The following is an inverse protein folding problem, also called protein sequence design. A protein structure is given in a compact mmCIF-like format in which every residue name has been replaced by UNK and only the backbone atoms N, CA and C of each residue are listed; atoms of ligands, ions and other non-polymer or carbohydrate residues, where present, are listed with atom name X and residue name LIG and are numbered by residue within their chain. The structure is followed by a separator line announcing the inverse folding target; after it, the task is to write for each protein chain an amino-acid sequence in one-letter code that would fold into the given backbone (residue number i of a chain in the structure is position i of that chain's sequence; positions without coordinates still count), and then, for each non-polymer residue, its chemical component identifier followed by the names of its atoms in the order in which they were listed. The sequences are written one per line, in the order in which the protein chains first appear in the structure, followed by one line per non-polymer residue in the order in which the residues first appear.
data_IF_838445459075
#
_entry.id   IF_838445459075
#
_cell.length_a   1.000
_cell.length_b   1.000
_cell.length_c   1.000
_cell.angle_alpha   90.00
_cell.angle_beta   90.00
_cell.angle_gamma   90.00
#
_symmetry.space_group_name_H-M   'P 1'
#
loop_
_entity.id
_entity.type
_entity.pdbx_description
1 polymer ?
#
# COMPACT_ATOMS: atom_id res chain seq x y z
N UNK A 1 0.89 -2.70 4.55
CA UNK A 1 1.18 -1.92 5.58
C UNK A 1 2.65 -2.67 6.54
N UNK A 2 3.44 -1.83 7.14
CA UNK A 2 4.59 -2.90 7.41
C UNK A 2 4.92 -1.88 8.40
N UNK A 3 4.89 -1.85 10.26
CA UNK A 3 5.37 -1.35 11.34
C UNK A 3 6.26 -2.12 11.83
N UNK A 4 7.93 -1.45 12.29
CA UNK A 4 8.59 -1.66 12.90
C UNK A 4 8.87 -1.09 14.09
N UNK A 5 8.71 -1.66 15.33
CA UNK A 5 9.22 -1.15 16.43
C UNK A 5 10.84 -1.34 17.21
N UNK A 6 10.98 -0.26 17.85
CA UNK A 6 11.89 -0.58 18.78
C UNK A 6 13.11 -1.92 18.46
N UNK A 7 13.62 -1.00 17.30
CA UNK A 7 14.79 -2.25 16.58
C UNK A 7 14.68 -3.08 15.64
N UNK A 8 13.26 -3.51 15.55
CA UNK A 8 13.03 -4.18 14.33
C UNK A 8 13.58 -4.08 12.86
N UNK A 9 14.16 -5.08 12.36
CA UNK A 9 15.03 -5.30 11.01
C UNK A 9 14.30 -6.26 10.12
N UNK A 10 14.59 -7.12 10.48
CA UNK A 10 13.82 -8.55 9.71
C UNK A 10 12.31 -8.61 9.31
N UNK A 11 11.36 -8.40 10.62
CA UNK A 11 10.18 -8.96 10.66
C UNK A 11 9.59 -7.62 11.13
N UNK A 12 8.19 -7.40 10.54
CA UNK A 12 7.78 -6.21 10.95
C UNK A 12 6.76 -6.26 12.42
N UNK A 13 6.59 -5.76 13.54
CA UNK A 13 6.08 -6.00 14.41
C UNK A 13 4.76 -6.23 14.83
N UNK A 14 4.10 -5.15 13.52
CA UNK A 14 2.65 -5.06 12.76
C UNK A 14 3.19 -5.43 10.93
N UNK A 15 2.21 -6.31 10.63
CA UNK A 15 2.21 -6.70 9.29
C UNK A 15 0.61 -6.47 9.05
N UNK A 16 0.05 -5.53 7.98
CA UNK A 16 -1.28 -5.42 7.65
C UNK A 16 -1.14 -6.15 5.97
N UNK A 17 -2.39 -6.24 5.58
CA UNK A 17 -2.36 -6.70 4.42
C UNK A 17 -2.74 -6.36 2.94
N UNK A 18 -3.11 -5.12 3.43
CA UNK A 18 -3.35 -4.09 1.78
C UNK A 18 -2.89 -2.42 2.68
N UNK A 19 -3.28 -1.42 1.49
CA UNK A 19 -3.31 -0.19 1.64
C UNK A 19 -4.65 0.11 1.96
N UNK A 20 -5.44 -0.52 1.37
CA UNK A 20 -7.26 -0.08 1.49
C UNK A 20 -7.74 -0.82 2.82
N UNK A 21 -7.48 -2.08 3.51
CA UNK A 21 -7.62 -2.44 4.51
C UNK A 21 -6.36 -2.07 5.40
N UNK A 22 -5.49 -0.72 5.38
CA UNK A 22 -5.41 -0.53 6.60
C UNK A 22 -6.34 0.87 7.02
N UNK A 23 -6.54 1.28 5.98
CA UNK A 23 -7.88 2.43 6.64
C UNK A 23 -9.25 1.52 6.40
N UNK A 24 -9.36 0.44 6.64
CA UNK A 24 -10.98 -0.29 6.59
C UNK A 24 -11.87 -0.22 6.03
N UNK A 25 -11.24 -0.22 4.63
CA UNK A 25 -12.06 -0.25 3.27
C UNK A 25 -11.55 -2.19 3.39
N UNK A 26 -11.77 -2.48 1.96
CA UNK A 26 -11.66 -3.36 1.38
C UNK A 26 -12.07 -4.12 0.41
N UNK A 27 -11.50 -4.71 -0.87
CA UNK A 27 -12.03 -5.08 -1.91
C UNK A 27 -11.44 -3.87 -2.94
N UNK A 28 -10.41 -3.35 -3.03
CA UNK A 28 -10.21 -2.10 -3.53
C UNK A 28 -10.16 -0.63 -2.59
N UNK A 29 -10.13 0.22 -2.68
CA UNK A 29 -10.06 1.82 -2.11
C UNK A 29 -11.11 2.18 -2.66
N UNK A 30 -12.11 2.80 -2.20
CA UNK A 30 -13.25 3.31 -1.87
C UNK A 30 -13.60 4.80 -1.57
N UNK A 31 -14.59 5.87 -1.48
CA UNK A 31 -14.80 6.71 -1.21
C UNK A 31 -15.13 6.78 0.17
N UNK A 32 -14.47 6.98 1.21
CA UNK A 32 -15.15 7.19 2.93
C UNK A 32 -14.79 8.06 3.79
N UNK A 33 -15.75 8.64 4.76
CA UNK A 33 -15.51 9.53 5.82
C UNK A 33 -15.73 9.04 7.03
N UNK A 34 -14.98 8.59 7.78
CA UNK A 34 -15.14 8.40 9.04
C UNK A 34 -14.20 9.20 10.31
N UNK A 35 -14.47 9.40 11.25
CA UNK A 35 -13.90 10.18 12.57
C UNK A 35 -12.08 10.21 12.67
N UNK A 36 -12.02 8.84 12.14
CA UNK A 36 -10.90 8.22 12.14
C UNK A 36 -9.53 7.59 11.19
N UNK A 37 -10.41 7.77 9.86
CA UNK A 37 -10.05 6.86 8.70
C UNK A 37 -10.97 7.17 7.54
N UNK A 38 -10.49 7.04 6.38
CA UNK A 38 -11.19 7.03 5.16
C UNK A 38 -10.35 8.15 3.74
N UNK A 39 -11.05 8.01 3.07
CA UNK A 39 -10.48 8.07 1.87
C UNK A 39 -11.18 8.95 1.04
N UNK A 40 -10.83 10.24 1.18
CA UNK A 40 -11.80 11.39 0.43
C UNK A 40 -11.58 12.14 -0.94
N UNK A 41 -10.72 11.02 -1.67
CA UNK A 41 -10.29 11.22 -3.00
C UNK A 41 -10.09 9.26 -3.31
N UNK A 42 -11.12 8.86 -4.03
CA UNK A 42 -10.95 7.65 -4.93
C UNK A 42 -11.17 7.72 -6.41
N UNK A 43 -10.73 8.84 -6.73
CA UNK A 43 -10.60 8.44 -8.72
C UNK A 43 -9.57 7.82 -9.30
N UNK A 44 -10.58 6.24 -9.84
CA UNK A 44 -10.39 5.22 -10.71
C UNK A 44 -9.68 5.72 -11.89
N UNK A 45 -10.36 6.46 -12.91
CA UNK A 45 -9.74 6.91 -14.13
C UNK A 45 -9.02 7.64 -13.94
N UNK A 46 -8.66 8.49 -12.99
CA UNK A 46 -7.25 9.21 -13.21
C UNK A 46 -6.12 8.27 -12.24
N UNK A 47 -6.55 7.47 -11.64
CA UNK A 47 -5.61 6.77 -10.61
C UNK A 47 -4.71 7.65 -9.05
N UNK A 48 -5.59 8.45 -8.60
CA UNK A 48 -5.68 9.62 -7.88
C UNK A 48 -6.44 8.75 -6.61
N UNK A 49 -5.62 8.97 -5.52
CA UNK A 49 -5.74 8.42 -3.90
C UNK A 49 -5.57 9.46 -3.08
N UNK A 50 -6.64 10.06 -2.29
CA UNK A 50 -6.23 10.55 -1.04
C UNK A 50 -6.57 9.86 0.23
N UNK A 51 -5.94 9.49 1.19
CA UNK A 51 -6.84 8.57 2.55
C UNK A 51 -5.70 8.71 3.83
N UNK A 52 -6.41 8.75 5.07
CA UNK A 52 -6.23 8.97 6.14
C UNK A 52 -6.37 8.02 7.15
N UNK A 53 -5.46 7.51 8.04
CA UNK A 53 -5.74 7.55 9.20
C UNK A 53 -5.60 7.84 10.74
N UNK A 54 -6.02 8.13 11.31
CA UNK A 54 -5.61 8.51 13.13
C UNK A 54 -5.83 7.48 13.71
N UNK A 55 -5.06 7.37 14.49
CA UNK A 55 -4.72 6.14 15.13
C UNK A 55 -5.08 6.73 16.98
N UNK A 56 -5.92 7.25 17.24
CA UNK A 56 -6.89 7.92 18.40
C UNK A 56 -7.31 7.25 19.01
N UNK A 57 -7.63 6.32 18.60
CA UNK A 57 -8.40 5.11 19.62
C UNK A 57 -7.67 3.86 20.08
N UNK A 58 -6.63 3.91 19.05
CA UNK A 58 -5.74 2.95 19.14
C UNK A 58 -4.49 3.25 18.70
N UNK A 59 -3.62 4.07 19.35
CA UNK A 59 -2.10 4.49 19.25
C UNK A 59 -1.52 3.31 18.90
N UNK A 60 -0.32 3.31 18.27
CA UNK A 60 0.89 2.88 18.01
C UNK A 60 1.82 3.18 18.56
N UNK A 61 2.49 2.41 19.85
CA UNK A 61 3.77 2.83 20.62
C UNK A 61 4.65 2.18 20.57
N UNK A 62 5.81 2.81 20.84
CA UNK A 62 7.19 2.40 20.56
C UNK A 62 7.88 3.31 22.30
N UNK A 63 9.08 2.67 21.82
CA UNK A 63 9.72 3.12 23.19
C UNK A 63 11.32 3.83 22.56
N UNK A 64 12.00 3.02 21.69
CA UNK A 64 12.94 3.91 20.88
C UNK A 64 13.11 4.29 19.60
N UNK A 65 12.35 3.65 18.73
CA UNK A 65 12.47 3.85 17.46
C UNK A 65 11.16 3.21 16.54
N UNK A 66 10.39 4.00 15.66
CA UNK A 66 9.81 2.90 14.70
C UNK A 66 9.74 3.81 13.20
N UNK A 67 9.64 2.54 12.18
CA UNK A 67 9.26 2.38 10.78
C UNK A 67 8.27 1.94 10.54
N UNK A 68 7.55 3.17 9.81
CA UNK A 68 6.54 2.46 8.72
C UNK A 68 6.29 2.36 7.46
N UNK A 69 5.97 1.31 6.89
CA UNK A 69 5.99 1.12 5.31
C UNK A 69 4.69 0.82 5.03
N UNK A 70 4.50 1.27 3.51
CA UNK A 70 3.25 1.12 2.79
C UNK A 70 3.85 0.82 0.96
N UNK A 71 3.51 -0.98 0.90
CA UNK A 71 4.54 -1.39 -0.17
C UNK A 71 3.47 -0.72 -0.91
N UNK A 72 4.07 -0.75 -2.37
CA UNK A 72 4.00 -0.52 -3.59
C UNK A 72 3.13 -1.44 -4.50
N UNK A 73 1.69 -2.58 -4.17
CA UNK A 73 1.97 -3.56 -4.74
C UNK A 73 0.50 -3.51 -5.14
N UNK A 74 0.31 -3.59 -6.67
CA UNK A 74 -0.72 -4.12 -7.10
C UNK A 74 -1.10 -5.61 -7.81
N UNK A 75 -2.47 -5.69 -7.62
CA UNK A 75 -3.35 -6.77 -8.08
C UNK A 75 -3.98 -6.85 -9.27
N UNK A 76 -3.31 -7.70 -10.13
CA UNK A 76 -4.44 -7.55 -11.39
C UNK A 76 -5.52 -8.83 -11.07
N UNK A 77 -6.89 -8.39 -11.98
CA UNK A 77 -7.83 -9.37 -12.10
C UNK A 77 -8.08 -9.83 -13.47
N UNK A 78 -8.83 -10.70 -14.23
CA UNK A 78 -9.22 -11.20 -15.32
C UNK A 78 -9.59 -9.75 -16.16
N UNK A 79 -9.83 -8.82 -15.87
CA UNK A 79 -10.55 -7.62 -16.94
C UNK A 79 -9.20 -6.78 -17.04
N UNK A 80 -8.48 -6.24 -15.86
CA UNK A 80 -7.34 -5.50 -15.66
C UNK A 80 -5.96 -5.98 -16.36
N UNK A 81 -6.19 -7.47 -16.15
CA UNK A 81 -4.39 -7.91 -16.53
C UNK A 81 -3.96 -7.55 -18.43
N UNK A 82 -5.49 -7.53 -18.93
CA UNK A 82 -5.37 -7.09 -20.42
C UNK A 82 -5.34 -5.72 -20.75
N UNK A 83 -5.98 -5.01 -19.83
CA UNK A 83 -5.63 -3.55 -19.71
C UNK A 83 -4.17 -3.20 -19.42
N UNK A 84 -3.11 -3.58 -18.66
CA UNK A 84 -1.89 -3.75 -18.18
C UNK A 84 -1.49 -4.17 -19.11
N UNK A 85 -1.51 -5.35 -20.42
CA UNK A 85 -0.90 -5.87 -21.41
C UNK A 85 -0.96 -4.30 -21.92
N UNK A 86 -2.15 -3.79 -22.59
CA UNK A 86 -2.42 -2.57 -23.48
C UNK A 86 -1.64 -1.29 -23.26
N UNK A 87 -1.24 -1.23 -21.76
CA UNK A 87 -0.26 -0.35 -21.82
C UNK A 87 1.18 -0.01 -22.12
N UNK A 88 1.60 -1.45 -22.73
CA UNK A 88 2.54 -1.47 -23.20
C UNK A 88 4.13 -1.37 -22.21
N UNK A 89 3.84 -0.97 -21.07
CA UNK A 89 4.64 -0.79 -20.22
C UNK A 89 5.20 -2.65 -19.42
N UNK A 90 6.74 -2.47 -18.81
CA UNK A 90 7.15 -3.82 -18.47
C UNK A 90 6.72 -4.07 -17.13
N UNK A 91 6.03 -4.62 -16.68
CA UNK A 91 5.42 -5.13 -15.25
C UNK A 91 6.23 -6.59 -14.38
N UNK A 92 6.39 -6.53 -13.30
CA UNK A 92 7.14 -6.91 -12.96
C UNK A 92 6.26 -7.76 -11.59
N UNK A 93 6.57 -9.20 -11.53
CA UNK A 93 5.99 -9.99 -9.94
C UNK A 93 6.12 -9.56 -8.77
N UNK A 94 5.76 -9.09 -7.60
CA UNK A 94 5.97 -8.61 -6.41
C UNK A 94 6.38 -9.37 -5.47
N UNK A 95 6.90 -10.76 -5.70
CA UNK A 95 6.97 -12.03 -5.08
C UNK A 95 8.67 -12.69 -5.47
N UNK A 96 8.95 -11.64 -6.28
CA UNK A 96 9.95 -12.47 -7.08
C UNK A 96 11.76 -11.25 -7.52
N UNK A 97 12.28 -10.99 -6.58
CA UNK A 97 13.57 -9.77 -7.40
C UNK A 97 13.86 -9.68 -8.78
N UNK A 98 12.82 -8.63 -9.49
CA UNK A 98 12.66 -8.42 -10.41
C UNK A 98 12.33 -9.41 -11.66
N UNK A 99 11.25 -9.92 -11.69
CA UNK A 99 10.92 -10.81 -12.94
C UNK A 99 9.84 -10.38 -13.49
N UNK A 100 10.50 -10.32 -14.66
CA UNK A 100 9.07 -9.42 -15.93
C UNK A 100 8.64 -10.56 -15.60
N UNK A 101 6.68 -10.30 -15.79
CA UNK A 101 5.78 -10.78 -15.93
C UNK A 101 5.44 -10.85 -17.76
N UNK A 102 5.05 -11.85 -18.32
CA UNK A 102 5.33 -11.82 -19.61
C UNK A 102 3.86 -12.07 -19.96
N UNK A 103 3.32 -10.75 -20.08
CA UNK A 103 2.04 -10.15 -21.11
C UNK A 103 1.75 -10.65 -22.18
N UNK A 104 2.39 -11.16 -23.15
CA UNK A 104 2.20 -11.67 -24.26
C UNK A 104 1.65 -12.71 -24.50
N UNK A 105 1.24 -13.31 -23.46
CA UNK A 105 0.36 -14.97 -23.55
C UNK A 105 -0.18 -14.65 -21.75
N UNK A 106 -1.08 -13.79 -21.60
CA UNK A 106 -1.91 -13.70 -20.73
C UNK A 106 -2.79 -14.99 -20.60
N UNK A 107 -3.17 -15.95 -21.34
CA UNK A 107 -3.80 -16.94 -21.26
C UNK A 107 -2.85 -18.11 -20.14
N UNK A 108 -1.65 -17.84 -20.53
CA UNK A 108 -0.84 -18.62 -19.27
C UNK A 108 -0.68 -17.94 -17.48
N UNK A 109 -1.14 -16.75 -17.85
CA UNK A 109 -1.22 -16.09 -16.08
C UNK A 109 -1.95 -16.67 -15.47
N UNK A 110 -1.88 -16.96 -13.94
CA UNK A 110 -3.32 -17.29 -13.07
C UNK A 110 -4.34 -15.74 -13.71
N UNK A 111 -5.26 -15.83 -12.91
CA UNK A 111 -6.68 -15.11 -13.29
C UNK A 111 -6.44 -13.74 -12.00
N UNK A 112 -5.58 -13.65 -11.24
CA UNK A 112 -5.26 -12.60 -10.42
C UNK A 112 -3.94 -13.08 -9.91
N UNK A 113 -2.73 -12.04 -9.72
CA UNK A 113 -1.66 -12.08 -9.13
C UNK A 113 -1.36 -10.42 -9.31
N UNK A 114 -0.08 -10.56 -8.26
CA UNK A 114 0.57 -9.14 -7.64
C UNK A 114 2.21 -9.41 -8.73
N UNK A 115 1.75 -7.75 -8.55
CA UNK A 115 2.92 -6.88 -9.32
C UNK A 115 3.17 -5.70 -8.85
N UNK A 116 4.69 -5.47 -9.20
CA UNK A 116 5.00 -4.13 -7.65
C UNK A 116 4.85 -3.07 -9.05
N UNK A 117 4.23 -1.89 -8.38
CA UNK A 117 4.21 -0.65 -8.87
C UNK A 117 4.96 0.48 -8.79
N UNK A 118 4.38 1.28 -9.36
CA UNK A 118 5.65 2.96 -9.52
C UNK A 118 4.18 3.98 -9.16
N UNK A 119 4.51 4.46 -8.25
CA UNK A 119 3.21 5.43 -7.81
C UNK A 119 4.31 6.93 -7.56
N UNK A 120 3.34 7.86 -7.82
CA UNK A 120 3.76 9.04 -7.50
C UNK A 120 3.07 9.71 -6.05
N UNK A 121 3.54 9.55 -5.03
CA UNK A 121 3.21 9.68 -3.65
C UNK A 121 3.85 10.56 -2.98
N UNK A 122 2.97 10.80 -1.57
CA UNK A 122 3.56 11.85 -0.89
C UNK A 122 2.91 11.46 0.88
N UNK A 123 3.38 11.68 1.94
CA UNK A 123 2.53 11.56 2.90
C UNK A 123 2.87 12.11 4.06
N UNK A 124 2.51 12.35 5.17
CA UNK A 124 2.44 12.95 6.32
C UNK A 124 2.31 12.16 7.65
N UNK A 125 3.33 12.01 8.63
CA UNK A 125 3.02 11.16 9.73
C UNK A 125 3.14 12.19 11.08
N UNK A 126 2.17 12.12 11.65
CA UNK A 126 1.67 12.42 13.27
C UNK A 126 2.34 11.33 14.35
N UNK A 127 3.41 11.97 14.82
CA UNK A 127 3.61 11.33 16.69
C UNK A 127 3.75 12.70 17.49
N UNK A 128 3.60 11.97 18.61
CA UNK A 128 3.81 12.21 20.19
C UNK A 128 5.19 11.37 20.58
N UNK A 129 5.96 12.93 20.91
CA UNK A 129 7.47 12.33 21.39
C UNK A 129 7.30 12.52 22.91
N UNK A 130 8.17 12.27 23.95
CA UNK A 130 8.16 12.64 24.80
C UNK A 130 8.89 13.57 25.18
N UNK A 131 10.09 14.36 23.86
CA UNK A 131 10.43 15.58 23.83
C UNK A 131 10.92 15.67 22.53
N UNK A 132 10.47 16.88 22.13
CA UNK A 132 10.66 17.43 20.45
C UNK A 132 12.61 17.08 20.23
N UNK A 133 12.46 16.67 19.29
CA UNK A 133 13.45 16.59 18.41
C UNK A 133 13.83 16.99 17.47
N UNK A 134 15.30 17.51 16.94
CA UNK A 134 15.67 18.45 15.36
C UNK A 134 16.26 17.06 15.19
N UNK A 135 15.88 17.30 13.70
CA UNK A 135 16.87 16.75 12.72
C UNK A 135 18.33 16.65 12.82
#
# INVERSE_FOLDING_TARGET
MKIYLDGDQDLPTLCGTGAEDYIGTGWELGTSNHLYQGCLLADKENMRYSFYRYHVLDPVYFHEDIKVTIQQIGCWGPETLLELKSLGNPVYAASSEGEEINLEQPEKLPPFGLFEREDNWSSCAYLYLDRPMLD
#
